data_IF_336594390959
#
_entry.id   IF_336594390959
#
_cell.length_a   1.000
_cell.length_b   1.000
_cell.length_c   1.000
_cell.angle_alpha   90.00
_cell.angle_beta   90.00
_cell.angle_gamma   90.00
#
_symmetry.space_group_name_H-M   'P 1'
#
loop_
_entity.id
_entity.type
_entity.pdbx_description
1 polymer ?
#
# COMPACT_ATOMS: atom_id res chain seq x y z
N UNK A 1 -31.80 -9.95 10.28
CA UNK A 1 -31.39 -11.50 9.87
C UNK A 1 -29.69 -11.47 9.91
N UNK A 2 -28.94 -12.57 10.15
CA UNK A 2 -27.84 -12.63 10.71
C UNK A 2 -27.89 -14.08 10.42
N UNK A 3 -27.10 -14.62 8.97
CA UNK A 3 -27.19 -15.91 8.48
C UNK A 3 -25.69 -16.32 8.59
N UNK A 4 -25.36 -17.44 8.90
CA UNK A 4 -23.77 -18.37 8.59
C UNK A 4 -24.03 -19.46 7.58
N UNK A 5 -22.90 -18.75 6.46
CA UNK A 5 -22.97 -19.74 5.45
C UNK A 5 -21.60 -19.95 5.26
N UNK A 6 -21.04 -21.33 5.23
CA UNK A 6 -19.72 -21.81 5.10
C UNK A 6 -18.70 -21.34 6.28
N UNK A 7 -18.88 -21.12 7.38
CA UNK A 7 -18.23 -20.08 8.15
C UNK A 7 -18.21 -18.28 8.24
N UNK A 8 -18.98 -18.17 7.28
CA UNK A 8 -19.20 -16.80 6.80
C UNK A 8 -20.30 -16.32 7.90
N UNK A 9 -20.30 -15.07 8.64
CA UNK A 9 -21.61 -14.36 8.75
C UNK A 9 -21.96 -13.43 8.07
N UNK A 10 -23.30 -13.82 7.03
CA UNK A 10 -23.78 -12.80 6.09
C UNK A 10 -24.50 -12.11 6.81
N UNK A 11 -24.35 -10.54 6.68
CA UNK A 11 -25.23 -9.38 7.24
C UNK A 11 -26.45 -9.09 6.40
N UNK A 12 -27.38 -8.97 5.98
CA UNK A 12 -28.44 -8.97 5.40
C UNK A 12 -28.10 -7.29 4.42
N UNK A 13 -27.60 -6.56 5.12
CA UNK A 13 -27.14 -5.11 4.84
C UNK A 13 -26.04 -4.75 5.74
N UNK A 14 -24.90 -4.26 4.53
CA UNK A 14 -23.69 -3.85 4.92
C UNK A 14 -23.32 -3.08 6.21
N UNK A 15 -24.37 -2.20 6.73
CA UNK A 15 -24.46 -1.03 7.99
C UNK A 15 -24.71 -1.86 9.06
N UNK A 16 -25.06 -2.70 9.36
CA UNK A 16 -25.62 -3.71 10.32
C UNK A 16 -23.99 -3.84 11.11
N UNK A 17 -23.24 -4.81 10.20
CA UNK A 17 -21.67 -5.28 10.77
C UNK A 17 -21.04 -3.50 11.20
N UNK A 18 -21.46 -2.65 10.45
CA UNK A 18 -20.80 -1.54 11.00
C UNK A 18 -21.13 -0.59 11.94
N UNK A 19 -22.26 -0.87 12.34
CA UNK A 19 -23.03 -0.73 13.55
C UNK A 19 -22.90 -1.35 14.82
N UNK A 20 -22.81 -2.63 14.48
CA UNK A 20 -22.08 -3.66 15.44
C UNK A 20 -21.21 -3.02 15.85
N UNK A 21 -20.12 -3.02 15.13
CA UNK A 21 -18.34 -2.49 15.45
C UNK A 21 -18.43 -1.69 15.93
N UNK A 22 -19.04 0.11 15.66
CA UNK A 22 -18.71 0.76 16.33
C UNK A 22 -19.87 1.19 18.01
N UNK A 23 -20.62 -0.20 17.92
CA UNK A 23 -21.52 0.08 19.21
C UNK A 23 -20.66 -0.84 20.55
N UNK A 24 -19.54 -1.71 20.02
CA UNK A 24 -18.92 -2.63 20.76
C UNK A 24 -17.71 -1.36 21.41
N UNK A 25 -17.76 -2.07 22.79
CA UNK A 25 -16.61 -1.29 23.39
C UNK A 25 -15.32 -1.84 23.16
N UNK A 26 -14.18 -0.99 23.78
CA UNK A 26 -12.93 -1.36 23.52
C UNK A 26 -12.48 -2.16 24.32
N UNK A 27 -13.04 -2.95 24.95
CA UNK A 27 -12.89 -4.20 25.64
C UNK A 27 -13.21 -5.43 25.17
N UNK A 28 -14.43 -5.27 24.54
CA UNK A 28 -15.37 -6.49 23.84
C UNK A 28 -14.43 -6.44 22.30
N UNK A 29 -13.80 -5.43 21.67
CA UNK A 29 -13.19 -5.22 20.31
C UNK A 29 -12.05 -6.36 20.98
N UNK A 30 -11.23 -5.65 21.58
CA UNK A 30 -9.80 -6.79 22.34
C UNK A 30 -10.10 -7.96 22.60
N UNK A 31 -11.54 -8.30 23.24
CA UNK A 31 -11.59 -9.84 23.48
C UNK A 31 -11.88 -10.72 21.70
N UNK A 32 -12.37 -10.04 21.10
CA UNK A 32 -12.96 -10.61 19.74
C UNK A 32 -11.88 -10.87 19.02
N UNK A 33 -10.66 -9.86 18.97
CA UNK A 33 -9.42 -9.84 18.54
C UNK A 33 -8.82 -10.80 18.83
N UNK A 34 -8.43 -11.13 20.45
CA UNK A 34 -7.86 -11.91 20.83
C UNK A 34 -8.08 -13.78 20.26
N UNK A 35 -9.38 -13.76 20.25
CA UNK A 35 -10.26 -14.96 20.31
C UNK A 35 -9.75 -15.65 19.34
N UNK A 36 -10.05 -14.36 18.07
CA UNK A 36 -9.93 -14.80 16.53
C UNK A 36 -8.28 -14.83 16.12
N UNK A 37 -7.45 -14.46 16.74
CA UNK A 37 -6.05 -14.50 16.54
C UNK A 37 -5.66 -15.85 17.45
N UNK A 38 -6.09 -16.45 18.32
CA UNK A 38 -6.17 -17.81 18.81
C UNK A 38 -7.28 -18.95 17.94
N UNK A 39 -7.54 -18.97 17.07
CA UNK A 39 -8.65 -19.58 16.09
C UNK A 39 -7.45 -19.71 15.03
N UNK A 40 -6.83 -19.11 14.78
CA UNK A 40 -5.89 -19.12 13.13
C UNK A 40 -4.56 -20.22 13.74
N UNK A 41 -4.62 -21.03 14.29
CA UNK A 41 -3.52 -22.06 14.58
C UNK A 41 -2.60 -22.61 12.92
N UNK A 42 -1.22 -22.66 13.02
CA UNK A 42 -0.86 -22.71 11.77
C UNK A 42 -0.81 -21.65 10.44
N UNK A 43 -1.51 -20.84 10.57
CA UNK A 43 -1.85 -19.65 9.89
C UNK A 43 -1.01 -17.89 10.47
N UNK A 44 0.65 -17.94 10.40
CA UNK A 44 0.79 -16.87 11.24
C UNK A 44 0.09 -15.69 10.20
N UNK A 45 -0.05 -15.24 9.04
CA UNK A 45 -0.20 -14.04 8.20
C UNK A 45 -2.12 -13.55 8.76
N UNK A 46 -2.32 -14.76 8.84
CA UNK A 46 -4.27 -14.57 9.27
C UNK A 46 -4.25 -13.50 10.49
N UNK A 47 -3.80 -14.28 11.65
CA UNK A 47 -3.88 -14.27 13.23
C UNK A 47 -2.77 -12.89 13.18
N UNK A 48 -1.96 -12.31 12.52
CA UNK A 48 -1.31 -11.50 12.41
C UNK A 48 -1.63 -10.34 12.86
N UNK A 49 -2.81 -9.40 12.11
CA UNK A 49 -3.50 -8.30 11.99
C UNK A 49 -4.93 -8.64 13.24
N UNK A 50 -4.86 -9.53 13.98
CA UNK A 50 -5.65 -9.59 15.22
C UNK A 50 -4.97 -9.77 15.93
N UNK A 51 -3.90 -9.81 16.13
CA UNK A 51 -2.39 -9.56 17.21
C UNK A 51 -2.19 -7.99 17.38
N UNK A 52 -1.56 -7.60 15.62
CA UNK A 52 -1.50 -6.35 16.02
C UNK A 52 -2.52 -5.30 16.54
N UNK A 53 -4.01 -5.49 15.88
CA UNK A 53 -5.25 -4.81 16.65
C UNK A 53 -5.28 -4.75 18.23
N UNK A 54 -4.91 -5.45 19.11
CA UNK A 54 -4.70 -5.74 20.13
C UNK A 54 -2.99 -5.69 20.82
N UNK A 55 -2.26 -5.26 20.02
CA UNK A 55 -0.93 -4.96 21.15
C UNK A 55 -0.62 -3.45 21.19
N UNK A 56 0.07 -3.17 22.65
CA UNK A 56 0.54 -2.33 23.19
C UNK A 56 1.85 -1.89 23.18
N UNK A 57 2.51 -2.78 22.64
CA UNK A 57 3.81 -2.59 22.62
C UNK A 57 4.30 -3.31 21.04
N UNK A 58 5.81 -3.00 20.93
CA UNK A 58 6.33 -3.35 19.67
C UNK A 58 6.60 -5.08 19.56
N UNK A 59 5.99 -5.44 18.51
CA UNK A 59 6.40 -7.01 18.55
C UNK A 59 6.43 -7.66 16.88
N UNK A 60 8.02 -7.92 17.25
CA UNK A 60 8.99 -7.76 15.88
C UNK A 60 7.98 -9.43 15.12
N UNK A 61 7.13 -10.43 15.71
CA UNK A 61 6.79 -11.72 15.55
C UNK A 61 5.73 -11.49 14.90
N UNK A 62 4.91 -10.71 15.30
CA UNK A 62 3.47 -9.85 14.77
C UNK A 62 3.69 -9.30 13.47
N UNK A 63 4.77 -8.55 13.30
CA UNK A 63 5.55 -7.42 12.33
C UNK A 63 6.05 -8.49 11.42
N UNK A 64 7.14 -9.02 11.71
CA UNK A 64 7.21 -10.11 10.32
C UNK A 64 6.46 -11.27 10.14
N UNK A 65 5.46 -11.34 11.09
CA UNK A 65 4.34 -12.40 10.18
C UNK A 65 3.34 -11.16 9.42
N UNK A 66 3.13 -10.30 9.56
CA UNK A 66 2.91 -9.45 8.35
C UNK A 66 2.87 -9.00 7.29
N UNK A 67 4.58 -8.86 7.61
CA UNK A 67 5.38 -8.58 6.59
C UNK A 67 5.59 -9.68 5.66
N UNK A 68 5.66 -11.00 5.99
CA UNK A 68 5.75 -12.18 5.28
C UNK A 68 4.31 -12.23 3.88
N UNK A 69 3.36 -12.13 4.86
CA UNK A 69 2.40 -12.38 3.78
C UNK A 69 1.74 -11.09 3.18
N UNK A 70 2.01 -9.87 3.84
CA UNK A 70 1.92 -8.87 2.32
C UNK A 70 2.78 -8.57 1.48
N UNK A 71 1.91 -9.37 0.38
CA UNK A 71 2.28 -9.21 -0.73
C UNK A 71 2.05 -8.28 -2.10
N UNK A 72 2.50 -7.79 -3.06
CA UNK A 72 2.58 -6.28 -3.49
C UNK A 72 1.16 -6.46 -3.99
N UNK A 73 0.44 -7.23 -4.34
CA UNK A 73 -0.36 -7.21 -5.09
C UNK A 73 -1.80 -7.25 -4.40
N UNK A 74 -1.42 -7.70 -2.55
CA UNK A 74 -2.69 -7.70 -2.48
C UNK A 74 -3.29 -5.85 -1.90
N UNK A 75 -4.55 -5.59 -1.93
CA UNK A 75 -5.43 -4.67 -1.78
C UNK A 75 -4.60 -3.60 -0.39
N UNK A 76 -4.69 -4.13 0.51
CA UNK A 76 -4.23 -3.48 1.66
C UNK A 76 -2.93 -3.75 1.89
N UNK A 77 -1.74 -4.31 1.66
CA UNK A 77 -0.42 -4.55 1.21
C UNK A 77 -0.04 -3.14 2.00
N UNK A 78 0.07 -2.06 1.54
CA UNK A 78 0.63 -0.40 2.25
C UNK A 78 0.27 -0.08 3.13
N UNK A 79 -1.07 -1.06 4.38
CA UNK A 79 -1.31 -0.33 5.22
C UNK A 79 -1.11 -1.83 6.24
N UNK A 80 -1.08 -2.87 5.37
CA UNK A 80 -0.22 -4.01 6.46
C UNK A 80 1.10 -4.41 6.80
N UNK A 81 1.77 -3.33 5.75
CA UNK A 81 3.35 -3.05 6.01
C UNK A 81 3.70 -2.01 6.68
N UNK A 82 2.61 -0.94 6.47
CA UNK A 82 2.63 0.83 7.82
C UNK A 82 2.58 -0.35 9.06
N UNK A 83 1.73 -0.92 8.95
CA UNK A 83 1.33 -1.87 10.68
C UNK A 83 2.53 -2.54 11.48
N UNK A 84 3.14 -3.11 10.30
CA UNK A 84 4.49 -3.71 10.40
C UNK A 84 5.57 -3.11 11.15
N UNK A 85 5.55 -1.97 10.20
CA UNK A 85 6.85 -0.83 10.82
C UNK A 85 6.20 -0.43 11.96
N UNK A 86 5.55 0.10 12.00
CA UNK A 86 4.79 0.12 13.85
C UNK A 86 5.12 -0.51 14.68
N UNK A 87 4.78 -1.99 14.56
CA UNK A 87 5.29 -2.90 15.90
C UNK A 87 6.84 -2.98 15.76
N UNK A 88 7.53 -2.70 14.42
CA UNK A 88 9.47 -2.70 14.52
C UNK A 88 9.60 -2.52 16.15
N UNK A 89 10.30 -3.33 16.78
CA UNK A 89 11.15 -2.61 18.02
C UNK A 89 12.89 -2.05 16.95
N UNK A 90 12.91 -2.75 16.35
CA UNK A 90 14.28 -2.29 15.59
C UNK A 90 14.20 -1.52 14.19
N UNK A 91 14.99 0.26 14.74
CA UNK A 91 14.43 0.86 13.94
C UNK A 91 15.07 0.39 11.93
N UNK A 92 15.77 -0.38 11.75
CA UNK A 92 15.68 -0.92 10.72
C UNK A 92 15.21 -1.45 10.07
N UNK A 93 14.34 -2.57 10.74
CA UNK A 93 12.71 -3.10 10.38
C UNK A 93 12.33 -2.45 9.73
N UNK A 94 11.85 -1.09 10.98
CA UNK A 94 10.94 -0.01 10.40
C UNK A 94 10.77 0.77 9.04
N UNK A 95 11.94 0.67 8.89
CA UNK A 95 12.28 1.65 7.45
C UNK A 95 12.28 0.85 6.72
N UNK A 96 12.85 -0.52 6.65
CA UNK A 96 12.84 -1.85 5.50
C UNK A 96 11.38 -1.87 4.92
N UNK A 97 10.38 -1.85 6.55
CA UNK A 97 8.86 -2.32 5.90
C UNK A 97 8.28 -0.94 5.72
N UNK A 98 8.54 0.32 5.90
CA UNK A 98 7.82 1.27 5.65
C UNK A 98 8.66 1.49 3.77
N UNK A 99 9.63 1.31 3.48
CA UNK A 99 9.74 1.20 1.74
C UNK A 99 8.92 0.24 1.19
N UNK A 100 8.89 -1.36 1.62
CA UNK A 100 8.00 -1.75 1.09
C UNK A 100 6.76 -1.05 1.13
N UNK A 101 6.11 -0.29 1.99
CA UNK A 101 4.73 -0.06 1.89
C UNK A 101 4.84 0.88 0.75
N UNK A 102 6.03 1.74 0.80
CA UNK A 102 5.85 3.03 -0.48
C UNK A 102 6.22 2.04 -1.72
N UNK A 103 7.11 1.56 -1.87
CA UNK A 103 6.56 0.26 -3.05
C UNK A 103 5.28 -0.07 -3.67
N UNK A 104 4.69 -0.76 -2.77
CA UNK A 104 3.24 -1.13 -2.90
C UNK A 104 3.02 0.29 -3.37
N UNK A 105 2.56 1.49 -2.67
CA UNK A 105 2.20 2.63 -2.98
C UNK A 105 1.83 3.17 -3.98
N UNK A 106 3.42 3.06 -4.93
CA UNK A 106 4.15 3.39 -6.15
C UNK A 106 3.67 2.59 -7.13
N UNK A 107 3.46 1.30 -6.81
CA UNK A 107 2.79 0.60 -7.70
C UNK A 107 1.45 0.37 -8.23
N UNK A 108 0.89 1.33 -7.06
CA UNK A 108 -0.83 1.32 -7.15
C UNK A 108 -1.27 2.47 -7.42
N UNK A 109 0.19 3.64 -7.74
CA UNK A 109 -0.22 4.68 -8.24
C UNK A 109 -1.02 6.21 -7.36
N UNK A 110 -1.07 5.47 -5.67
CA UNK A 110 -1.59 6.39 -4.49
C UNK A 110 -0.13 7.26 -4.14
N UNK A 111 -0.47 7.92 -5.04
CA UNK A 111 0.90 9.35 -5.00
C UNK A 111 0.98 10.21 -3.80
N UNK A 112 -0.72 10.38 -2.88
CA UNK A 112 -1.09 10.71 -1.32
C UNK A 112 0.04 10.37 -0.31
N UNK A 113 -0.13 9.13 -0.86
CA UNK A 113 0.37 8.09 0.14
C UNK A 113 1.81 7.86 0.52
N UNK A 114 2.46 7.42 -0.75
CA UNK A 114 3.76 7.45 -1.60
C UNK A 114 4.69 8.75 -0.59
N UNK A 115 4.09 9.66 -0.76
CA UNK A 115 4.53 10.99 -0.54
C UNK A 115 4.58 11.46 0.84
N UNK A 116 3.22 10.94 1.93
CA UNK A 116 3.44 10.39 3.23
C UNK A 116 4.62 9.39 3.37
N UNK A 117 4.45 8.54 3.01
CA UNK A 117 5.58 7.34 3.53
C UNK A 117 7.06 7.56 3.15
N UNK A 118 7.43 8.17 2.09
CA UNK A 118 8.97 8.80 1.66
C UNK A 118 9.08 10.09 3.01
N UNK A 119 8.33 10.93 3.08
CA UNK A 119 8.80 11.80 3.95
C UNK A 119 9.15 11.11 5.62
N UNK A 120 8.09 9.93 5.50
CA UNK A 120 8.16 9.45 7.33
C UNK A 120 9.61 8.70 6.63
N UNK A 121 10.18 8.21 6.16
CA UNK A 121 11.65 7.40 5.56
C UNK A 121 12.58 8.28 6.31
N UNK A 122 12.18 9.49 5.53
CA UNK A 122 13.39 10.38 5.38
C UNK A 122 13.63 11.17 6.79
N UNK A 123 12.35 11.15 7.78
CA UNK A 123 12.61 11.65 9.06
C UNK A 123 13.62 10.85 9.87
N UNK A 124 13.32 9.92 9.15
CA UNK A 124 13.95 8.70 10.40
C UNK A 124 15.67 8.23 9.76
N UNK A 125 16.62 8.42 10.86
CA UNK A 125 17.92 8.57 10.96
C UNK A 125 18.25 6.83 10.32
N UNK A 126 19.03 7.36 9.20
CA UNK A 126 19.10 6.66 7.91
C UNK A 126 20.23 6.18 7.77
N UNK A 127 20.37 4.94 7.58
CA UNK A 127 22.24 4.65 7.19
C UNK A 127 22.41 4.85 5.56
N UNK A 128 23.15 4.48 4.81
CA UNK A 128 23.48 5.03 3.40
C UNK A 128 22.17 4.15 2.14
N UNK A 129 22.10 2.38 3.02
CA UNK A 129 20.92 1.77 1.98
C UNK A 129 19.99 2.61 2.04
N UNK A 130 19.17 2.67 3.31
CA UNK A 130 17.84 3.45 3.87
C UNK A 130 18.04 4.82 2.99
N UNK A 131 19.38 5.59 3.01
CA UNK A 131 19.38 6.84 2.21
C UNK A 131 18.76 7.25 0.67
N UNK A 132 19.78 5.60 0.30
CA UNK A 132 19.49 5.43 -1.51
C UNK A 132 18.16 5.09 -1.81
N UNK A 133 17.21 4.17 -0.37
CA UNK A 133 16.12 3.66 -1.12
C UNK A 133 15.28 5.12 -0.95
N UNK A 134 15.20 5.81 0.02
CA UNK A 134 14.45 7.08 -0.16
C UNK A 134 14.38 7.48 -1.18
N UNK A 135 15.59 8.28 -1.77
CA UNK A 135 15.72 8.81 -3.36
C UNK A 135 15.40 7.98 -4.20
N UNK A 136 15.76 6.91 -4.37
CA UNK A 136 14.92 6.21 -5.55
C UNK A 136 13.13 5.83 -4.87
N UNK A 137 12.69 6.38 -4.08
CA UNK A 137 11.30 6.83 -3.96
C UNK A 137 10.91 7.98 -4.33
N UNK A 138 11.84 8.90 -3.99
CA UNK A 138 11.35 10.48 -4.49
C UNK A 138 11.69 10.16 -5.47
N UNK A 139 12.76 9.51 -6.52
CA UNK A 139 12.27 9.70 -8.02
C UNK A 139 11.38 9.25 -8.82
N UNK A 140 10.77 7.78 -8.05
CA UNK A 140 9.46 7.08 -8.39
C UNK A 140 8.27 8.08 -8.39
N UNK A 141 8.31 9.02 -7.25
CA UNK A 141 7.13 9.74 -6.71
C UNK A 141 7.07 10.91 -7.76
N UNK A 142 8.40 11.46 -8.28
CA UNK A 142 8.61 12.67 -9.18
C UNK A 142 7.89 12.23 -10.53
N UNK A 143 8.33 11.02 -11.11
CA UNK A 143 7.95 10.29 -12.07
C UNK A 143 6.45 10.31 -12.39
N UNK A 144 5.89 9.84 -11.58
CA UNK A 144 4.26 9.78 -11.18
C UNK A 144 3.93 10.78 -10.87
N UNK A 145 4.11 12.23 -10.54
CA UNK A 145 3.19 13.11 -10.15
C UNK A 145 3.55 14.70 -11.05
N UNK A 146 5.02 14.32 -11.96
CA UNK A 146 5.61 15.31 -13.17
C UNK A 146 5.82 14.81 -14.22
N UNK A 147 6.02 13.93 -14.69
CA UNK A 147 6.20 13.10 -16.06
C UNK A 147 7.24 13.56 -16.79
N UNK A 148 7.70 14.18 -16.06
CA UNK A 148 9.22 14.28 -16.80
C UNK A 148 10.57 13.20 -16.42
N UNK A 149 10.75 12.64 -17.00
CA UNK A 149 11.92 11.56 -16.89
C UNK A 149 13.66 11.73 -16.41
N UNK A 150 13.83 13.07 -16.86
CA UNK A 150 15.08 14.05 -16.45
C UNK A 150 15.49 13.64 -14.72
N UNK A 151 14.16 14.42 -14.20
CA UNK A 151 14.50 14.73 -12.73
C UNK A 151 14.81 13.03 -11.91
N UNK A 152 14.16 12.10 -12.33
CA UNK A 152 13.99 10.93 -11.82
C UNK A 152 14.85 10.20 -12.12
N UNK A 153 15.84 10.32 -13.48
CA UNK A 153 17.17 9.83 -14.38
C UNK A 153 18.05 10.21 -13.47
N UNK A 154 18.08 11.78 -12.91
CA UNK A 154 18.93 12.67 -11.65
C UNK A 154 19.26 11.50 -10.61
N UNK A 155 17.94 11.51 -10.21
CA UNK A 155 17.73 10.92 -9.03
C UNK A 155 18.52 9.32 -8.61
N UNK A 156 17.97 8.34 -10.12
CA UNK A 156 18.29 7.02 -9.88
C UNK A 156 19.44 6.86 -10.34
N UNK A 157 20.29 7.68 -11.05
CA UNK A 157 21.88 8.08 -11.48
C UNK A 157 22.53 8.12 -9.77
N UNK A 158 22.30 8.71 -8.76
CA UNK A 158 22.60 9.20 -7.62
C UNK A 158 22.60 7.89 -6.92
N UNK A 159 21.77 7.01 -6.85
CA UNK A 159 21.53 6.01 -6.20
C UNK A 159 22.28 4.79 -6.59
N UNK A 160 23.02 4.52 -7.90
CA UNK A 160 23.89 3.45 -8.35
C UNK A 160 24.93 2.92 -6.95
N UNK A 161 25.27 3.90 -6.48
CA UNK A 161 26.09 3.39 -5.59
C UNK A 161 26.17 2.61 -4.51
N UNK A 162 24.50 1.81 -4.01
CA UNK A 162 24.09 1.61 -3.24
C UNK A 162 23.82 -0.03 -3.69
N UNK A 163 24.45 -1.51 -2.92
CA UNK A 163 23.56 -2.49 -3.18
C UNK A 163 22.69 -2.14 -2.87
N UNK A 164 21.26 -1.88 -3.31
CA UNK A 164 19.98 -1.99 -2.87
C UNK A 164 19.48 -3.78 -2.87
N UNK A 165 19.77 -4.34 -1.43
CA UNK A 165 19.64 -5.75 -1.48
C UNK A 165 17.78 -5.84 -0.63
N UNK A 166 17.47 -4.69 -0.42
CA UNK A 166 15.62 -4.97 0.35
C UNK A 166 14.91 -4.59 -1.11
N UNK A 167 15.69 -4.06 -2.24
CA UNK A 167 14.59 -3.67 -3.34
C UNK A 167 13.62 -4.42 -3.98
N UNK A 168 12.57 -4.15 -3.66
CA UNK A 168 11.68 -5.59 -4.47
C UNK A 168 11.90 -5.26 -5.99
N UNK A 169 12.47 -6.90 -6.55
CA UNK A 169 12.57 -6.72 -8.04
C UNK A 169 11.99 -5.66 -9.26
N UNK A 170 12.71 -4.84 -9.80
CA UNK A 170 12.18 -4.45 -10.94
C UNK A 170 11.50 -4.95 -11.61
N UNK A 171 10.18 -4.35 -11.93
CA UNK A 171 9.11 -4.69 -12.52
C UNK A 171 9.69 -4.84 -14.27
N UNK A 172 9.46 -6.03 -14.73
CA UNK A 172 9.54 -5.55 -16.56
C UNK A 172 9.06 -4.39 -16.63
N UNK A 173 10.48 -3.92 -17.50
CA UNK A 173 9.14 -2.31 -18.05
C UNK A 173 8.19 -2.56 -18.64
N UNK A 174 7.09 -2.16 -18.50
CA UNK A 174 5.79 -1.98 -19.11
C UNK A 174 6.18 -1.40 -20.09
N UNK A 175 6.82 -1.44 -21.59
CA UNK A 175 6.99 -0.60 -23.06
C UNK A 175 5.97 0.06 -23.08
N UNK A 176 7.01 1.45 -23.37
CA UNK A 176 6.49 2.33 -24.58
C UNK A 176 5.05 2.49 -24.84
N UNK A 177 4.47 3.92 -24.11
CA UNK A 177 2.95 4.30 -24.78
C UNK A 177 3.64 5.79 -25.49
N UNK A 178 4.90 5.93 -26.14
CA UNK A 178 4.44 6.98 -27.11
C UNK A 178 3.39 7.12 -27.81
N UNK A 179 2.40 8.10 -27.49
CA UNK A 179 1.81 8.61 -28.76
C UNK A 179 1.72 10.00 -28.08
N UNK A 180 2.54 10.84 -28.20
CA UNK A 180 2.83 12.51 -28.41
C UNK A 180 2.15 12.72 -29.73
N UNK A 181 1.22 12.93 -29.84
CA UNK A 181 0.70 13.74 -31.00
C UNK A 181 1.32 14.25 -32.25
N UNK A 182 0.63 14.43 -33.29
CA UNK A 182 0.93 15.25 -34.67
C UNK A 182 -0.68 16.02 -34.93
N UNK A 183 -0.75 17.17 -34.89
CA UNK A 183 -1.19 18.50 -35.47
C UNK A 183 -1.54 17.82 -36.88
N UNK A 184 -2.77 18.42 -37.57
CA UNK A 184 -3.15 19.21 -39.03
C UNK A 184 -3.22 18.21 -39.58
N UNK A 185 -4.89 18.10 -40.21
CA UNK A 185 -5.75 18.97 -40.41
C UNK A 185 -6.94 19.16 -41.45
N UNK A 186 -8.04 20.06 -40.85
CA UNK A 186 -9.18 20.23 -42.01
C UNK A 186 -9.85 19.39 -42.49
N UNK A 187 -10.98 19.52 -41.65
CA UNK A 187 -12.19 19.90 -42.68
C UNK A 187 -13.55 19.70 -42.29
N UNK A 188 -14.00 20.55 -41.36
CA UNK A 188 -15.84 20.17 -41.65
C UNK A 188 -16.29 21.04 -42.46
N UNK A 189 -17.99 20.94 -43.15
CA UNK A 189 -18.89 20.53 -42.66
C UNK A 189 -19.50 19.79 -43.21
N UNK A 190 -21.13 18.88 -42.72
CA UNK A 190 -21.95 19.85 -42.50
C UNK A 190 -23.00 18.69 -41.73
N UNK A 191 -24.05 18.88 -41.32
CA UNK A 191 -25.59 18.98 -41.45
C UNK A 191 -25.93 17.44 -40.67
N UNK A 192 -26.85 17.42 -39.38
CA UNK A 192 -27.64 16.57 -39.33
C UNK A 192 -28.13 16.17 -38.01
N UNK A 193 -29.52 17.62 -37.24
CA UNK A 193 -30.62 16.93 -36.25
C UNK A 193 -30.87 15.64 -36.22
N UNK A 194 -30.95 15.14 -34.78
CA UNK A 194 -32.31 14.73 -34.24
C UNK A 194 -31.86 14.26 -32.40
N UNK A 195 -33.20 14.63 -32.51
CA UNK A 195 -33.91 14.45 -31.16
C UNK A 195 -34.08 13.03 -30.57
N UNK A 196 -34.62 12.97 -28.93
CA UNK A 196 -35.37 11.86 -28.43
C UNK A 196 -34.34 11.12 -27.60
N UNK A 197 -34.13 10.96 -25.95
CA UNK A 197 -35.50 10.78 -25.45
C UNK A 197 -35.51 9.28 -24.89
N UNK A 198 -35.35 9.43 -23.53
CA UNK A 198 -36.14 8.55 -22.72
C UNK A 198 -35.57 6.96 -22.71
N UNK A 199 -35.20 6.24 -21.48
CA UNK A 199 -35.45 5.81 -20.09
C UNK A 199 -34.34 5.32 -18.94
#
# INVERSE_FOLDING_TARGET
>A
MIGVEAGQLRFRHPLVPSAVHWSASFTQRRRVHLALAESFVGAPYERAPHRAAVSAQPDESTAAALEEGATDDLPQAVAVLETAADLSPARRDQIRRLIKAAHAAAMRGQTPVLRGLVRRIIALPADAEHAASARALEARLACLTEGVPAHALSLLTSSVTARHTQWPAALPATADSRRGGALGGAAAPDGGMNAFADC
#
